data_IF_326825289550
#
_entry.id   IF_326825289550
#
_cell.length_a   1.000
_cell.length_b   1.000
_cell.length_c   1.000
_cell.angle_alpha   90.00
_cell.angle_beta   90.00
_cell.angle_gamma   90.00
#
_symmetry.space_group_name_H-M   'P 1'
#
loop_
_entity.id
_entity.type
_entity.pdbx_description
1 polymer ?
#
# COMPACT_ATOMS: atom_id res chain seq x y z
N UNK A 1 24.64 -16.66 16.26
CA UNK A 1 24.83 -15.82 15.53
C UNK A 1 24.61 -14.22 16.20
N UNK A 2 25.66 -13.27 16.27
CA UNK A 2 25.76 -12.30 17.39
C UNK A 2 24.55 -10.77 17.00
N UNK A 3 24.41 -11.10 15.41
CA UNK A 3 23.09 -10.51 14.95
C UNK A 3 22.12 -10.41 15.64
N UNK A 4 21.53 -11.42 16.45
CA UNK A 4 20.33 -11.27 16.59
C UNK A 4 20.66 -11.34 18.28
N UNK A 5 21.51 -10.55 18.75
CA UNK A 5 21.83 -10.12 20.65
C UNK A 5 20.25 -8.69 20.40
N UNK A 6 19.31 -9.44 21.41
CA UNK A 6 18.53 -7.94 22.14
C UNK A 6 19.05 -6.73 22.15
N UNK A 7 20.10 -6.74 22.90
CA UNK A 7 20.26 -5.17 23.40
C UNK A 7 21.06 -4.56 21.73
N UNK A 8 21.59 -5.07 20.84
CA UNK A 8 22.28 -4.98 19.46
C UNK A 8 21.10 -4.66 18.85
N UNK A 9 19.98 -5.16 18.90
CA UNK A 9 18.64 -5.51 17.39
C UNK A 9 18.22 -4.18 18.03
N UNK A 10 18.05 -4.02 19.74
CA UNK A 10 17.34 -2.58 20.14
C UNK A 10 17.85 -1.27 19.85
N UNK A 11 19.16 -1.56 20.42
CA UNK A 11 19.99 0.22 19.92
C UNK A 11 20.17 0.54 18.49
N UNK A 12 20.34 -0.65 17.15
CA UNK A 12 20.26 -0.62 16.02
C UNK A 12 18.51 0.32 15.49
N UNK A 13 17.56 -0.33 16.30
CA UNK A 13 16.23 -0.05 15.51
C UNK A 13 16.30 1.19 16.38
N UNK A 14 16.54 2.05 17.98
CA UNK A 14 16.28 3.20 18.14
C UNK A 14 17.32 4.33 18.23
N UNK A 15 18.23 3.70 17.44
CA UNK A 15 19.30 5.11 16.49
C UNK A 15 18.95 4.77 15.32
N UNK A 16 18.37 3.78 14.48
CA UNK A 16 17.76 4.02 13.09
C UNK A 16 16.85 4.79 12.66
N UNK A 17 15.75 4.81 13.65
CA UNK A 17 14.22 5.48 13.67
C UNK A 17 14.31 6.82 14.77
N UNK A 18 15.61 6.95 15.40
CA UNK A 18 15.72 7.98 16.39
C UNK A 18 14.96 8.50 17.24
N UNK A 19 13.97 7.11 17.81
CA UNK A 19 13.29 7.13 19.01
C UNK A 19 14.21 6.99 19.99
N UNK A 20 13.51 7.13 21.23
CA UNK A 20 14.11 6.82 22.58
C UNK A 20 13.59 5.51 23.58
N UNK A 21 12.30 4.90 22.66
CA UNK A 21 11.77 3.61 23.19
C UNK A 21 11.47 2.96 22.04
N UNK A 22 11.12 1.36 22.21
CA UNK A 22 10.73 0.91 21.44
C UNK A 22 8.91 0.70 21.38
N UNK A 23 8.68 1.70 22.31
CA UNK A 23 6.91 1.87 22.69
C UNK A 23 6.42 2.87 21.75
N UNK A 24 7.51 3.63 21.15
CA UNK A 24 7.28 4.62 19.79
C UNK A 24 7.41 4.00 18.72
N UNK A 25 8.03 2.84 18.23
CA UNK A 25 8.07 2.09 17.32
C UNK A 25 6.29 0.76 17.54
N UNK A 26 5.47 1.05 18.22
CA UNK A 26 4.88 -0.36 18.66
C UNK A 26 5.69 -1.62 18.74
N UNK A 27 6.71 -1.39 19.02
CA UNK A 27 7.46 -3.26 19.23
C UNK A 27 7.53 -3.44 20.39
N UNK A 28 7.16 -2.75 21.35
CA UNK A 28 7.42 -3.13 22.94
C UNK A 28 6.73 -4.63 23.42
N UNK A 29 5.34 -5.54 22.92
CA UNK A 29 4.96 -6.83 23.20
C UNK A 29 5.78 -7.63 21.72
N UNK A 30 6.91 -7.15 20.47
CA UNK A 30 6.87 -8.11 19.95
C UNK A 30 8.53 -8.36 19.99
N UNK A 31 9.11 -8.97 21.11
CA UNK A 31 10.34 -9.54 21.21
C UNK A 31 11.08 -10.07 20.14
N UNK A 32 10.35 -11.08 19.64
CA UNK A 32 11.13 -11.63 18.00
C UNK A 32 11.15 -10.78 17.17
N UNK A 33 9.84 -10.26 17.09
CA UNK A 33 9.91 -9.18 15.46
C UNK A 33 10.91 -8.26 15.78
N UNK A 34 11.45 -7.45 16.89
CA UNK A 34 12.21 -6.53 17.00
C UNK A 34 13.58 -6.84 16.86
N UNK A 35 13.85 -8.06 17.72
CA UNK A 35 14.99 -8.83 17.52
C UNK A 35 15.65 -9.43 15.90
N UNK A 36 14.39 -10.03 15.19
CA UNK A 36 14.61 -10.03 13.56
C UNK A 36 14.68 -8.63 13.09
N UNK A 37 13.61 -7.61 13.17
CA UNK A 37 13.67 -6.09 12.29
C UNK A 37 15.58 -5.64 12.65
N UNK A 38 15.68 -5.44 14.29
CA UNK A 38 17.53 -5.18 14.13
C UNK A 38 18.47 -5.77 13.65
N UNK A 39 18.50 -6.85 12.97
CA UNK A 39 19.44 -8.11 13.13
C UNK A 39 19.30 -7.59 11.57
N UNK A 40 17.68 -7.38 10.72
CA UNK A 40 17.81 -6.81 9.47
C UNK A 40 18.44 -6.01 8.97
N UNK A 41 18.52 -5.36 10.21
CA UNK A 41 18.84 -3.74 9.34
C UNK A 41 20.23 -3.39 9.49
N UNK A 42 20.58 -4.20 11.12
CA UNK A 42 22.34 -4.64 11.31
C UNK A 42 22.85 -5.01 10.11
N UNK A 43 22.47 -5.96 9.51
CA UNK A 43 22.72 -6.85 8.09
C UNK A 43 22.72 -5.53 6.85
N UNK A 44 22.08 -5.01 6.65
CA UNK A 44 21.92 -3.79 5.71
C UNK A 44 22.65 -2.67 5.56
N UNK A 45 23.11 -2.38 6.52
CA UNK A 45 24.15 -1.27 6.92
C UNK A 45 25.00 -1.74 6.88
N UNK A 46 25.65 -3.01 6.63
CA UNK A 46 27.04 -3.38 6.75
C UNK A 46 26.67 -4.35 5.06
N UNK A 47 25.40 -4.28 4.51
CA UNK A 47 26.22 -4.94 2.80
C UNK A 47 25.85 -3.80 1.90
N UNK A 48 25.00 -2.57 2.37
CA UNK A 48 24.48 -1.59 1.13
C UNK A 48 25.07 -0.44 1.20
N UNK A 49 26.38 -0.49 2.85
CA UNK A 49 26.76 1.17 3.19
C UNK A 49 26.57 2.45 2.42
N UNK A 50 25.05 2.45 2.72
CA UNK A 50 24.24 3.68 3.22
C UNK A 50 23.22 3.62 4.03
N UNK A 51 23.10 4.94 4.08
CA UNK A 51 22.24 5.33 5.31
C UNK A 51 20.91 4.72 5.78
N UNK A 52 20.32 4.19 4.29
CA UNK A 52 18.86 3.35 4.05
C UNK A 52 17.75 4.77 4.99
N UNK A 53 18.14 6.06 4.52
CA UNK A 53 17.21 6.90 4.71
C UNK A 53 15.56 6.18 4.47
N UNK A 54 15.65 5.79 3.44
CA UNK A 54 14.56 5.03 2.78
C UNK A 54 13.81 4.04 3.78
N UNK A 55 14.14 3.70 4.65
CA UNK A 55 13.26 3.39 5.81
C UNK A 55 12.90 3.76 7.03
N UNK A 56 12.34 4.55 6.26
CA UNK A 56 11.86 5.48 7.61
C UNK A 56 10.59 5.03 8.61
N UNK A 57 9.97 4.03 8.48
CA UNK A 57 8.95 3.80 9.43
C UNK A 57 8.96 2.16 9.39
N UNK A 58 8.67 1.80 10.69
CA UNK A 58 8.29 0.10 11.07
C UNK A 58 6.56 0.29 11.13
N UNK A 59 6.14 -1.15 10.89
CA UNK A 59 4.71 -1.36 10.92
C UNK A 59 4.25 -2.60 12.04
N UNK A 60 4.46 -2.79 12.81
CA UNK A 60 4.10 -3.91 13.25
C UNK A 60 3.07 -4.57 12.71
N UNK A 61 2.77 -6.00 12.85
CA UNK A 61 1.74 -6.47 12.91
C UNK A 61 1.44 -7.79 13.34
N UNK A 62 0.38 -8.38 13.63
CA UNK A 62 -0.28 -9.23 14.54
C UNK A 62 -1.08 -10.63 13.71
N UNK A 63 -0.25 -11.41 13.52
CA UNK A 63 -1.18 -12.68 13.07
C UNK A 63 -2.29 -12.93 13.21
N UNK A 64 -2.62 -12.77 14.86
CA UNK A 64 -3.90 -12.51 15.26
C UNK A 64 -5.01 -12.37 14.73
N UNK A 65 -5.18 -11.12 14.15
CA UNK A 65 -6.26 -10.52 12.93
C UNK A 65 -6.88 -11.34 12.17
N UNK A 66 -6.05 -12.46 11.90
CA UNK A 66 -6.47 -12.61 10.59
C UNK A 66 -6.54 -14.56 10.62
N UNK A 67 -7.62 -14.74 10.16
CA UNK A 67 -8.07 -16.39 9.62
C UNK A 67 -6.38 -17.23 8.88
N UNK A 68 -6.01 -17.72 9.95
CA UNK A 68 -5.32 -18.97 9.31
C UNK A 68 -5.60 -19.93 8.27
N UNK A 69 -5.35 -19.27 7.00
CA UNK A 69 -5.53 -20.24 5.89
C UNK A 69 -3.90 -20.43 5.42
N UNK A 70 -3.43 -22.14 5.72
CA UNK A 70 -2.41 -22.52 4.77
C UNK A 70 -2.58 -22.94 3.27
N UNK A 71 -1.26 -22.85 2.66
CA UNK A 71 -1.34 -23.01 1.09
C UNK A 71 -1.98 -24.61 0.72
N UNK A 72 -2.18 -25.37 1.73
CA UNK A 72 -3.18 -26.71 1.29
C UNK A 72 -4.46 -26.10 0.81
N UNK A 73 -5.13 -25.27 2.24
CA UNK A 73 -6.27 -24.99 2.53
C UNK A 73 -6.62 -24.20 0.88
N UNK A 74 -5.93 -22.78 0.86
CA UNK A 74 -6.32 -21.72 -0.29
C UNK A 74 -6.10 -22.57 -1.32
N UNK A 75 -5.31 -23.58 -1.92
CA UNK A 75 -5.14 -24.03 -2.93
C UNK A 75 -6.47 -24.77 -3.29
N UNK A 76 -6.64 -26.01 -1.85
CA UNK A 76 -8.15 -26.37 -2.34
C UNK A 76 -9.61 -25.92 -2.59
N UNK A 77 -9.66 -24.71 -2.02
CA UNK A 77 -10.45 -23.67 -1.93
C UNK A 77 -10.42 -23.03 -3.01
N UNK A 78 -10.37 -22.85 -3.96
CA UNK A 78 -8.78 -22.15 -5.19
C UNK A 78 -9.51 -20.76 -5.05
N UNK A 79 -9.13 -20.13 -3.88
CA UNK A 79 -9.19 -18.71 -3.69
C UNK A 79 -8.36 -17.88 -4.58
N UNK A 80 -7.36 -18.06 -5.14
CA UNK A 80 -6.82 -17.34 -6.26
C UNK A 80 -6.27 -17.50 -7.34
N UNK A 81 -6.18 -19.02 -7.74
CA UNK A 81 -6.24 -20.08 -8.73
C UNK A 81 -6.84 -21.74 -8.96
N UNK A 82 -6.78 -21.56 -9.78
CA UNK A 82 -7.37 -23.02 -9.94
C UNK A 82 -6.19 -24.23 -9.79
N UNK A 83 -6.94 -25.37 -9.11
CA UNK A 83 -5.94 -26.56 -9.08
C UNK A 83 -5.47 -26.92 -10.17
N UNK A 84 -5.87 -27.29 -11.42
CA UNK A 84 -5.74 -27.15 -12.24
C UNK A 84 -5.30 -26.62 -13.33
N UNK A 85 -5.39 -25.63 -13.90
CA UNK A 85 -4.82 -25.06 -14.91
C UNK A 85 -3.81 -23.84 -13.82
N UNK A 86 -3.99 -23.45 -12.75
CA UNK A 86 -3.15 -22.79 -12.01
C UNK A 86 -3.51 -21.22 -12.44
N UNK A 87 -4.79 -20.79 -12.77
CA UNK A 87 -4.87 -19.47 -13.80
C UNK A 87 -5.41 -19.02 -12.73
N UNK A 88 -6.28 -17.68 -12.94
CA UNK A 88 -7.00 -17.04 -11.49
C UNK A 88 -8.29 -16.87 -11.83
N UNK A 89 -9.03 -17.14 -13.78
CA UNK A 89 -9.70 -17.58 -14.47
C UNK A 89 -10.54 -18.51 -13.43
N UNK A 90 -11.72 -18.79 -12.82
CA UNK A 90 -12.36 -19.62 -12.53
C UNK A 90 -12.23 -19.86 -10.95
N UNK A 91 -11.43 -19.19 -10.33
CA UNK A 91 -11.05 -18.81 -8.62
C UNK A 91 -12.04 -17.97 -8.48
N UNK A 92 -11.81 -17.86 -6.69
CA UNK A 92 -12.61 -16.90 -5.72
C UNK A 92 -12.93 -15.76 -5.98
N UNK A 93 -11.36 -14.97 -6.30
CA UNK A 93 -10.80 -13.98 -6.23
C UNK A 93 -11.38 -13.53 -7.88
N UNK A 94 -11.47 -14.08 -8.96
CA UNK A 94 -11.58 -13.99 -10.15
C UNK A 94 -13.12 -13.62 -10.69
N UNK A 95 -14.25 -14.27 -9.42
CA UNK A 95 -15.41 -13.60 -9.13
C UNK A 95 -15.39 -12.67 -8.74
N UNK A 96 -14.63 -12.09 -7.79
CA UNK A 96 -14.48 -11.22 -6.78
C UNK A 96 -14.11 -9.70 -7.37
N UNK A 97 -12.74 -10.00 -8.26
CA UNK A 97 -12.04 -8.58 -8.73
C UNK A 97 -12.70 -7.94 -9.94
N UNK A 98 -13.32 -7.19 -9.47
CA UNK A 98 -14.07 -6.23 -10.03
C UNK A 98 -13.57 -4.08 -9.80
N UNK A 99 -11.79 -4.46 -9.05
CA UNK A 99 -11.44 -3.42 -9.00
C UNK A 99 -10.97 -2.61 -10.40
N UNK A 100 -10.39 -0.99 -9.87
CA UNK A 100 -10.54 -0.49 -11.18
C UNK A 100 -8.96 0.18 -11.62
N UNK A 101 -8.25 -0.21 -10.20
CA UNK A 101 -6.48 0.13 -10.16
C UNK A 101 -6.11 -1.29 -9.21
N UNK A 102 -5.05 -1.64 -10.07
CA UNK A 102 -4.10 -2.19 -10.17
C UNK A 102 -3.34 -2.24 -8.02
N UNK A 103 -3.30 -1.35 -7.66
CA UNK A 103 -3.90 -1.72 -6.12
C UNK A 103 -4.73 -2.44 -5.52
N UNK A 104 -5.51 -1.61 -5.56
CA UNK A 104 -6.84 -2.42 -5.34
C UNK A 104 -7.13 -4.12 -5.81
N UNK A 105 -6.56 -4.04 -6.37
CA UNK A 105 -6.20 -5.84 -7.00
C UNK A 105 -5.77 -6.14 -6.16
N UNK A 106 -4.67 -5.56 -5.76
CA UNK A 106 -3.77 -6.33 -4.77
C UNK A 106 -4.04 -6.40 -3.34
N UNK A 107 -4.54 -5.62 -2.54
CA UNK A 107 -5.47 -5.04 -1.56
C UNK A 107 -7.19 -6.25 -1.65
N UNK A 108 -7.57 -6.58 -2.49
CA UNK A 108 -8.68 -7.63 -2.78
C UNK A 108 -8.12 -8.98 -2.49
N UNK A 109 -6.84 -8.83 -3.72
CA UNK A 109 -6.25 -10.30 -3.15
C UNK A 109 -5.94 -10.75 -1.70
N UNK A 110 -4.98 -9.52 -0.92
CA UNK A 110 -4.61 -9.78 0.28
C UNK A 110 -5.95 -10.23 1.28
N UNK A 111 -7.01 -9.72 1.20
CA UNK A 111 -8.27 -9.58 1.59
C UNK A 111 -8.76 -11.40 1.69
N UNK A 112 -8.81 -11.55 0.36
CA UNK A 112 -9.22 -13.08 0.12
C UNK A 112 -8.04 -14.32 0.84
N UNK A 113 -7.35 -13.73 0.54
CA UNK A 113 -5.97 -14.92 1.29
C UNK A 113 -6.03 -14.81 2.86
N UNK A 114 -6.21 -13.77 3.65
CA UNK A 114 -6.12 -13.39 5.04
C UNK A 114 -7.35 -12.88 5.26
N UNK A 115 -8.23 -13.66 5.58
CA UNK A 115 -9.97 -12.78 6.25
C UNK A 115 -9.73 -12.76 7.62
N UNK A 116 -10.24 -11.44 7.61
CA UNK A 116 -10.26 -11.08 9.22
C UNK A 116 -11.07 -11.97 9.92
N UNK A 117 -11.03 -11.62 11.24
CA UNK A 117 -11.86 -12.71 12.33
C UNK A 117 -12.33 -12.04 13.46
N UNK A 118 -11.66 -10.55 13.61
CA UNK A 118 -12.30 -9.55 14.30
C UNK A 118 -13.94 -9.02 13.45
N UNK A 119 -14.67 -9.52 14.58
CA UNK A 119 -16.18 -9.03 14.00
C UNK A 119 -16.52 -7.74 13.60
N UNK A 120 -16.04 -6.78 14.84
CA UNK A 120 -16.14 -5.03 14.78
C UNK A 120 -15.32 -4.92 13.37
N UNK A 121 -14.24 -4.95 13.31
CA UNK A 121 -14.04 -4.84 12.09
C UNK A 121 -14.13 -5.35 10.52
N UNK A 122 -14.57 -6.53 10.87
CA UNK A 122 -16.12 -7.22 9.02
C UNK A 122 -17.21 -6.28 9.52
N UNK A 123 -17.61 -5.97 10.71
CA UNK A 123 -19.21 -5.17 10.19
C UNK A 123 -18.79 -3.89 9.76
N UNK A 124 -17.41 -3.06 10.17
CA UNK A 124 -17.12 -1.98 9.67
C UNK A 124 -16.75 -1.53 8.01
N UNK A 125 -16.59 -3.14 7.43
CA UNK A 125 -16.58 -3.23 6.10
C UNK A 125 -17.64 -3.43 5.74
N UNK A 126 -18.56 -4.14 5.88
CA UNK A 126 -20.07 -4.44 5.63
C UNK A 126 -20.92 -3.62 5.83
N UNK A 127 -20.97 -2.06 6.74
CA UNK A 127 -21.31 -1.13 6.63
C UNK A 127 -21.15 -0.36 5.80
N UNK A 128 -20.00 -0.14 5.04
CA UNK A 128 -19.12 0.71 3.80
C UNK A 128 -19.54 0.27 2.46
N UNK A 129 -19.66 -1.53 2.66
CA UNK A 129 -20.34 -1.67 1.24
C UNK A 129 -21.85 -1.35 0.95
N UNK A 130 -22.25 -1.72 1.94
CA UNK A 130 -23.75 -1.12 2.41
C UNK A 130 -24.06 0.17 1.91
N UNK A 131 -23.49 1.04 2.22
CA UNK A 131 -23.79 2.32 2.47
C UNK A 131 -23.32 2.95 0.62
N UNK A 132 -22.16 2.30 0.28
CA UNK A 132 -21.79 2.36 -1.19
C UNK A 132 -23.03 1.37 -2.37
N UNK A 133 -23.58 0.84 -1.76
CA UNK A 133 -24.52 -0.38 -2.83
C UNK A 133 -25.95 0.66 -2.60
N UNK A 134 -26.36 1.43 -1.62
CA UNK A 134 -27.59 2.61 -1.65
C UNK A 134 -27.33 3.87 -2.30
N UNK A 135 -25.68 4.17 -2.25
CA UNK A 135 -25.37 5.16 -3.16
C UNK A 135 -24.99 4.85 -4.99
N UNK A 136 -25.39 4.19 -5.78
CA UNK A 136 -25.13 3.41 -6.88
C UNK A 136 -24.37 5.32 -8.16
N UNK A 137 -25.26 5.99 -8.02
CA UNK A 137 -24.84 7.56 -8.66
C UNK A 137 -23.09 7.95 -8.53
N UNK A 138 -22.65 8.10 -7.05
CA UNK A 138 -21.75 8.39 -6.20
C UNK A 138 -21.07 7.20 -6.42
N UNK A 139 -21.26 5.82 -6.31
CA UNK A 139 -20.11 4.85 -6.53
C UNK A 139 -19.37 4.53 -7.70
N UNK A 140 -20.27 4.88 -8.73
CA UNK A 140 -20.14 4.84 -10.17
C UNK A 140 -19.15 5.84 -10.46
N UNK A 141 -19.30 6.84 -10.24
CA UNK A 141 -18.48 8.00 -9.70
C UNK A 141 -16.92 8.19 -9.49
N UNK A 142 -17.12 7.22 -8.40
CA UNK A 142 -16.18 7.00 -7.71
C UNK A 142 -15.19 5.99 -8.36
N UNK A 143 -16.06 5.20 -9.07
CA UNK A 143 -14.98 4.03 -10.12
C UNK A 143 -14.70 4.78 -11.52
N UNK A 144 -15.16 5.58 -11.74
CA UNK A 144 -14.43 6.55 -12.95
C UNK A 144 -13.52 7.17 -12.81
N UNK A 145 -13.43 7.72 -11.37
CA UNK A 145 -11.97 8.54 -10.94
C UNK A 145 -11.28 7.76 -10.55
N UNK A 146 -11.29 6.56 -10.06
CA UNK A 146 -10.28 5.13 -9.62
C UNK A 146 -9.59 4.80 -11.05
N UNK A 147 -10.68 4.80 -12.45
CA UNK A 147 -10.24 3.65 -13.76
C UNK A 147 -8.69 4.67 -14.43
N UNK A 148 -8.38 5.86 -14.12
CA UNK A 148 -7.11 6.38 -14.71
C UNK A 148 -6.14 6.35 -13.69
N UNK A 149 -6.42 6.17 -12.59
CA UNK A 149 -5.17 6.10 -11.60
C UNK A 149 -4.22 4.78 -12.26
N UNK A 150 -3.06 5.25 -11.80
CA UNK A 150 -1.73 4.11 -12.45
C UNK A 150 -1.44 3.48 -11.41
N UNK A 151 -0.88 2.58 -11.31
CA UNK A 151 0.29 1.46 -10.13
C UNK A 151 1.06 2.52 -9.67
N UNK A 152 0.70 3.43 -8.20
CA UNK A 152 1.74 4.50 -8.02
C UNK A 152 2.39 3.89 -6.43
N UNK A 153 2.34 2.43 -6.64
CA UNK A 153 3.16 1.95 -5.42
C UNK A 153 4.52 1.63 -6.51
N UNK A 154 4.06 1.42 -7.93
CA UNK A 154 5.41 1.06 -8.62
C UNK A 154 5.93 2.35 -9.29
N UNK A 155 5.57 3.42 -9.33
CA UNK A 155 5.80 4.48 -9.73
C UNK A 155 6.59 5.13 -8.28
N UNK A 156 5.93 4.67 -7.24
CA UNK A 156 7.02 5.71 -6.17
C UNK A 156 8.12 4.49 -5.76
N UNK A 157 8.57 3.29 -6.46
CA UNK A 157 9.63 2.49 -6.38
C UNK A 157 10.49 2.90 -7.19
N UNK A 158 10.18 2.96 -8.44
CA UNK A 158 10.78 3.64 -9.82
C UNK A 158 11.43 5.15 -9.65
N UNK A 159 10.65 5.95 -8.73
CA UNK A 159 11.23 7.08 -7.94
C UNK A 159 12.17 6.80 -6.95
N UNK A 160 11.94 5.80 -5.97
CA UNK A 160 13.25 5.45 -5.00
C UNK A 160 14.62 4.94 -5.58
N UNK A 161 14.56 3.73 -6.32
CA UNK A 161 15.31 3.54 -7.42
C UNK A 161 16.35 4.24 -8.42
N UNK A 162 15.43 5.74 -8.49
CA UNK A 162 16.27 6.59 -9.47
C UNK A 162 16.05 6.10 -10.97
N UNK A 163 15.32 5.20 -11.20
CA UNK A 163 14.49 4.60 -12.27
C UNK A 163 13.85 5.37 -12.68
N UNK A 164 12.82 6.10 -12.62
CA UNK A 164 12.17 7.08 -13.17
C UNK A 164 12.31 7.54 -13.85
N UNK A 165 11.47 7.77 -15.22
CA UNK A 165 11.65 8.32 -16.41
C UNK A 165 10.40 9.96 -16.37
N UNK A 166 10.26 10.94 -17.09
CA UNK A 166 9.61 12.07 -16.97
C UNK A 166 8.55 11.32 -16.98
N UNK A 167 8.04 10.38 -18.34
CA UNK A 167 6.51 10.14 -18.49
C UNK A 167 6.23 9.24 -17.10
N UNK A 168 6.85 8.93 -15.98
CA UNK A 168 6.87 8.18 -15.34
C UNK A 168 6.04 9.03 -14.05
N UNK A 169 6.79 10.33 -14.14
CA UNK A 169 6.15 11.20 -12.93
C UNK A 169 4.66 12.24 -13.96
N UNK A 170 5.38 12.11 -15.22
CA UNK A 170 3.15 12.65 -15.84
C UNK A 170 2.13 11.37 -15.08
N UNK A 171 2.07 10.30 -15.43
CA UNK A 171 1.46 9.49 -14.98
C UNK A 171 1.14 9.26 -13.31
N UNK A 172 2.01 9.61 -12.51
CA UNK A 172 1.93 10.00 -10.99
C UNK A 172 1.22 11.47 -10.67
N UNK A 173 1.56 12.65 -11.60
CA UNK A 173 0.61 13.54 -11.44
C UNK A 173 -1.12 13.20 -12.06
N UNK A 174 -1.17 12.74 -12.73
CA UNK A 174 -2.38 12.12 -13.54
C UNK A 174 -3.20 11.51 -12.59
N UNK A 175 -2.27 10.23 -11.77
CA UNK A 175 -3.29 9.64 -10.93
C UNK A 175 -3.52 10.73 -9.63
N UNK A 176 -2.70 11.42 -9.01
CA UNK A 176 -3.29 12.29 -7.67
C UNK A 176 -3.96 13.16 -8.01
N UNK A 177 -4.08 13.80 -9.63
CA UNK A 177 -4.97 14.75 -9.86
C UNK A 177 -6.31 14.28 -9.64
N UNK A 178 -6.58 13.12 -9.52
CA UNK A 178 -7.77 12.45 -9.11
C UNK A 178 -8.09 12.14 -7.86
N UNK A 179 -7.16 12.07 -6.86
CA UNK A 179 -7.46 12.31 -5.49
C UNK A 179 -8.69 13.48 -4.79
N UNK A 180 -8.28 14.69 -5.12
CA UNK A 180 -9.36 15.86 -4.74
C UNK A 180 -10.70 15.59 -4.93
N UNK A 181 -11.62 14.96 -6.60
CA UNK A 181 -12.77 15.02 -6.82
C UNK A 181 -12.93 13.91 -5.59
N UNK A 182 -11.94 12.74 -5.76
CA UNK A 182 -12.33 11.20 -4.80
C UNK A 182 -12.69 11.58 -3.30
N UNK A 183 -11.61 12.20 -2.58
CA UNK A 183 -12.08 13.14 -1.52
C UNK A 183 -13.50 13.72 -1.48
N UNK A 184 -13.75 14.60 -2.37
CA UNK A 184 -15.11 15.13 -2.39
C UNK A 184 -16.25 14.36 -1.90
N UNK A 185 -16.22 13.18 -3.11
CA UNK A 185 -17.19 12.11 -3.35
C UNK A 185 -17.91 11.32 -1.93
N UNK A 186 -16.40 11.50 -1.43
CA UNK A 186 -16.16 10.07 0.01
C UNK A 186 -17.28 10.72 1.15
N UNK A 187 -17.08 12.46 1.23
CA UNK A 187 -18.03 13.42 1.83
C UNK A 187 -19.75 13.08 1.91
N UNK A 188 -19.75 12.14 0.67
CA UNK A 188 -21.60 11.79 0.63
C UNK A 188 -21.98 10.83 1.59
N UNK A 189 -21.20 10.29 2.05
CA UNK A 189 -20.99 8.82 3.19
C UNK A 189 -20.83 9.16 4.25
N UNK A 190 -21.88 7.97 5.03
CA UNK A 190 -21.62 8.57 6.41
C UNK A 190 -20.92 7.72 7.53
N UNK A 191 -20.69 6.16 6.94
CA UNK A 191 -19.74 5.37 7.80
C UNK A 191 -18.53 5.53 8.34
N UNK A 192 -18.03 4.86 8.92
CA UNK A 192 -16.57 5.09 9.61
C UNK A 192 -15.78 4.83 9.00
N UNK A 193 -15.82 3.89 7.94
CA UNK A 193 -14.55 3.49 7.38
C UNK A 193 -14.72 4.23 6.15
N UNK A 194 -15.56 5.06 5.30
CA UNK A 194 -15.32 5.97 4.02
C UNK A 194 -14.68 7.33 4.45
N UNK A 195 -15.47 7.50 5.99
CA UNK A 195 -14.99 9.25 6.76
C UNK A 195 -13.76 8.66 7.23
N UNK A 196 -12.78 7.33 7.71
CA UNK A 196 -11.49 7.40 8.10
C UNK A 196 -10.42 7.58 6.90
N UNK A 197 -11.35 6.78 5.42
CA UNK A 197 -10.06 7.31 4.37
C UNK A 197 -9.97 8.24 4.01
N UNK A 198 -11.55 8.94 3.95
CA UNK A 198 -11.30 10.77 3.44
C UNK A 198 -10.56 11.45 4.47
N UNK A 199 -10.50 11.30 5.81
CA UNK A 199 -9.33 12.25 6.38
C UNK A 199 -8.16 11.90 6.24
N UNK A 200 -7.76 10.39 6.64
CA UNK A 200 -6.51 10.41 6.09
C UNK A 200 -5.80 10.57 5.23
N UNK A 201 -6.71 11.02 3.81
CA UNK A 201 -6.69 11.13 2.42
C UNK A 201 -5.56 12.21 1.85
N UNK A 202 -4.31 12.46 2.08
CA UNK A 202 -3.95 13.44 1.30
C UNK A 202 -3.99 13.73 -0.01
N UNK A 203 -4.23 14.64 -0.15
CA UNK A 203 -4.54 15.01 -1.86
C UNK A 203 -3.23 15.31 -2.76
N UNK A 204 -2.47 15.68 -2.15
CA UNK A 204 -0.54 15.94 -2.82
C UNK A 204 -0.77 17.07 -3.60
N UNK A 205 -1.93 18.00 -3.48
CA UNK A 205 -1.78 19.32 -4.23
C UNK A 205 -0.28 19.85 -4.72
N UNK A 206 0.17 20.27 -3.90
CA UNK A 206 1.35 21.01 -4.06
C UNK A 206 2.35 20.42 -4.66
N UNK A 207 2.59 18.63 -4.51
CA UNK A 207 3.60 18.11 -5.31
C UNK A 207 2.82 17.98 -6.89
N UNK A 208 1.69 17.90 -7.51
CA UNK A 208 0.79 18.10 -8.39
C UNK A 208 1.59 19.39 -9.20
N UNK A 209 1.36 20.42 -8.67
CA UNK A 209 1.52 21.97 -9.00
C UNK A 209 3.03 21.51 -9.01
N UNK A 210 4.04 21.15 -8.67
CA UNK A 210 5.54 20.91 -9.06
C UNK A 210 5.60 20.17 -10.13
N UNK A 211 5.45 19.07 -10.01
CA UNK A 211 5.58 18.45 -10.86
C UNK A 211 4.60 18.99 -12.63
N UNK A 212 3.75 19.96 -12.58
CA UNK A 212 2.97 20.59 -13.85
C UNK A 212 4.28 21.52 -13.98
N UNK A 213 5.07 22.60 -13.20
CA UNK A 213 5.31 23.49 -13.52
C UNK A 213 7.12 22.75 -13.53
N UNK A 214 7.31 21.65 -13.86
CA UNK A 214 8.25 20.99 -14.10
C UNK A 214 9.11 19.91 -15.22
N UNK A 215 7.38 19.84 -15.60
CA UNK A 215 7.87 18.52 -16.44
C UNK A 215 6.88 18.93 -17.90
N UNK A 216 7.31 19.27 -19.19
CA UNK A 216 6.73 19.36 -19.94
C UNK A 216 5.26 18.15 -20.30
N UNK A 217 4.43 18.84 -21.02
CA UNK A 217 3.08 17.68 -20.67
C UNK A 217 3.30 15.99 -21.34
N UNK A 218 4.19 16.87 -22.91
CA UNK A 218 4.54 15.22 -23.46
C UNK A 218 6.12 15.02 -23.53
N UNK A 219 6.32 14.64 -22.47
CA UNK A 219 8.21 14.89 -21.63
C UNK A 219 8.47 13.35 -23.18
N UNK A 220 9.97 13.45 -23.67
CA UNK A 220 10.83 12.39 -24.23
C UNK A 220 10.54 11.23 -23.19
N UNK A 221 10.75 10.01 -24.00
CA UNK A 221 11.51 8.76 -22.85
C UNK A 221 12.17 8.73 -22.48
N UNK A 222 13.56 9.60 -22.60
CA UNK A 222 14.83 9.47 -22.52
C UNK A 222 15.41 10.68 -21.85
N UNK A 223 16.02 11.13 -20.81
CA UNK A 223 16.16 12.27 -19.99
C UNK A 223 17.90 12.48 -21.24
N UNK A 224 18.24 12.10 -21.97
CA UNK A 224 19.26 12.32 -22.47
C UNK A 224 18.66 12.92 -24.17
N UNK A 225 17.58 13.34 -24.20
CA UNK A 225 16.54 13.91 -25.30
C UNK A 225 16.43 15.22 -25.61
N UNK A 226 16.62 15.81 -23.88
CA UNK A 226 16.48 17.05 -23.80
C UNK A 226 15.01 17.76 -23.97
N UNK A 227 14.48 18.92 -23.55
CA UNK A 227 13.55 19.11 -23.59
C UNK A 227 12.31 18.71 -22.87
N UNK A 228 12.64 18.40 -21.16
CA UNK A 228 12.23 17.88 -20.51
C UNK A 228 10.88 19.22 -19.59
N UNK A 229 11.89 20.32 -19.52
CA UNK A 229 11.17 21.13 -18.82
C UNK A 229 10.76 22.43 -19.61
#
# INVERSE_FOLDING_TARGET
>A
TWYFGDELAETTLLTHFKVKSLEALGLADYDCGMIAAGALLKYLYETQKNDLNNISVIHPYSTGKYMIIDSSIRRNLELVETLREKQKRGSLLWVLDKTKTAMGARLLRSYVEQPLIDKAEIEKRQDAICELNQHVITREELREYLNPIYDLERLITRVTYLTANPRDLIAFRSSIAMLPPIKSLLGDFQCELLGEIREDMDTLEELCALIDRAIMEEPPISVRDGGLI
#
